data_IF_321880314730
#
_entry.id   IF_321880314730
#
_cell.length_a   1.000
_cell.length_b   1.000
_cell.length_c   1.000
_cell.angle_alpha   90.00
_cell.angle_beta   90.00
_cell.angle_gamma   90.00
#
_symmetry.space_group_name_H-M   'P 1'
#
loop_
_entity.id
_entity.type
_entity.pdbx_description
1 polymer ?
#
# COMPACT_ATOMS: atom_id res chain seq x y z
N UNK A 1 -1.60 17.90 -7.04
CA UNK A 1 -1.78 16.69 -6.87
C UNK A 1 -2.39 17.14 -5.37
N UNK A 2 -3.67 16.22 -4.56
CA UNK A 2 -4.16 16.41 -3.26
C UNK A 2 -4.13 15.08 -2.78
N UNK A 3 -3.36 15.34 -1.43
CA UNK A 3 -3.13 14.25 -0.10
C UNK A 3 -4.43 14.37 0.66
N UNK A 4 -4.87 12.98 0.91
CA UNK A 4 -5.57 12.51 1.88
C UNK A 4 -4.93 12.49 3.21
N UNK A 5 -4.36 12.35 3.90
CA UNK A 5 -3.63 11.72 4.98
C UNK A 5 -4.61 11.35 6.24
N UNK A 6 -4.31 10.32 6.19
CA UNK A 6 -5.23 9.36 6.79
C UNK A 6 -5.19 9.94 8.67
N UNK A 7 -3.90 10.75 8.91
CA UNK A 7 -3.86 11.17 10.61
C UNK A 7 -4.78 12.30 10.76
N UNK A 8 -4.92 13.06 9.68
CA UNK A 8 -5.82 14.04 9.67
C UNK A 8 -7.55 13.93 9.48
N UNK A 9 -7.81 12.84 9.51
CA UNK A 9 -9.48 12.03 9.61
C UNK A 9 -9.30 11.53 10.84
N UNK A 10 -10.86 11.30 11.91
CA UNK A 10 -11.08 10.57 12.98
C UNK A 10 -11.22 9.24 12.81
N UNK A 11 -11.67 8.80 11.28
CA UNK A 11 -11.20 7.49 10.61
C UNK A 11 -11.38 7.01 9.55
N UNK A 12 -10.82 5.98 8.78
CA UNK A 12 -11.03 5.77 8.03
C UNK A 12 -12.33 5.80 6.98
N UNK A 13 -13.09 6.40 7.14
CA UNK A 13 -14.92 6.37 6.44
C UNK A 13 -14.78 7.67 6.22
N UNK A 14 -14.49 8.51 7.10
CA UNK A 14 -14.55 10.20 6.93
C UNK A 14 -13.19 10.29 5.44
N UNK A 15 -12.11 9.48 5.79
CA UNK A 15 -11.32 10.24 4.43
C UNK A 15 -12.13 9.64 3.27
N UNK A 16 -12.79 8.17 3.10
CA UNK A 16 -13.43 7.80 2.22
C UNK A 16 -14.40 8.33 1.63
N UNK A 17 -15.09 9.08 2.60
CA UNK A 17 -16.29 10.24 2.61
C UNK A 17 -15.60 11.89 1.70
N UNK A 18 -14.82 11.89 2.48
CA UNK A 18 -13.80 13.19 1.61
C UNK A 18 -13.40 13.26 0.14
N UNK A 19 -12.71 12.01 -0.33
CA UNK A 19 -12.27 11.66 -1.67
C UNK A 19 -13.82 11.73 -2.47
N UNK A 20 -15.14 10.83 -2.21
CA UNK A 20 -16.32 10.55 -2.54
C UNK A 20 -16.55 11.83 -3.04
N UNK A 21 -16.46 12.96 -2.05
CA UNK A 21 -16.65 14.20 -2.18
C UNK A 21 -16.27 14.70 -3.67
N UNK A 22 -15.05 14.91 -3.83
CA UNK A 22 -14.12 15.09 -4.73
C UNK A 22 -14.57 14.69 -6.35
N UNK A 23 -15.38 13.72 -6.02
CA UNK A 23 -15.45 12.54 -7.26
C UNK A 23 -17.37 12.54 -7.34
N UNK A 24 -18.27 13.52 -6.81
CA UNK A 24 -19.71 13.76 -6.64
C UNK A 24 -20.34 12.37 -5.96
N UNK A 25 -19.64 11.66 -5.20
CA UNK A 25 -20.16 10.71 -4.51
C UNK A 25 -19.78 9.80 -5.27
N UNK A 26 -19.26 9.90 -6.49
CA UNK A 26 -19.24 8.28 -7.01
C UNK A 26 -18.10 7.41 -6.63
N UNK A 27 -16.71 7.95 -6.01
CA UNK A 27 -15.86 7.12 -6.30
C UNK A 27 -14.64 7.43 -7.75
N UNK A 28 -13.44 7.08 -7.30
CA UNK A 28 -12.44 6.71 -8.48
C UNK A 28 -12.93 6.20 -9.23
N UNK A 29 -12.70 6.44 -10.94
CA UNK A 29 -12.57 5.39 -12.22
C UNK A 29 -11.95 4.20 -11.70
N UNK A 30 -10.81 4.64 -11.24
CA UNK A 30 -9.38 3.35 -11.10
C UNK A 30 -8.76 3.85 -9.69
N UNK A 31 -8.28 2.76 -8.32
CA UNK A 31 -7.61 3.20 -6.97
C UNK A 31 -6.29 1.95 -7.51
N UNK A 32 -5.20 2.42 -6.56
CA UNK A 32 -4.10 1.76 -7.01
C UNK A 32 -3.79 1.91 -5.61
N UNK A 33 -3.25 0.19 -5.17
CA UNK A 33 -3.24 -0.06 -3.87
C UNK A 33 -0.84 -0.32 -4.06
N UNK A 34 -0.82 0.40 -3.56
CA UNK A 34 0.75 0.47 -3.30
C UNK A 34 1.07 0.22 -2.16
N UNK A 35 0.65 -0.55 -1.04
CA UNK A 35 0.75 -0.51 0.27
C UNK A 35 0.88 -1.97 0.38
N UNK A 36 -0.21 -2.65 -0.11
CA UNK A 36 0.42 -4.51 0.45
C UNK A 36 -0.08 -4.88 2.20
N UNK A 37 0.43 -5.62 2.37
CA UNK A 37 0.67 -6.24 4.01
C UNK A 37 1.21 -5.26 4.92
N UNK A 38 1.92 -4.20 4.72
CA UNK A 38 2.45 -3.66 5.41
C UNK A 38 1.48 -2.18 6.02
N UNK A 39 0.61 -2.17 5.83
CA UNK A 39 -0.31 -0.79 5.78
C UNK A 39 -0.35 -0.21 7.23
N UNK A 40 -0.20 -1.24 8.22
CA UNK A 40 0.61 -0.79 9.60
C UNK A 40 0.89 -1.45 10.05
N UNK A 41 2.57 -1.68 11.08
CA UNK A 41 2.97 -2.55 11.82
C UNK A 41 4.07 -3.45 11.55
N UNK A 42 5.07 -3.18 11.24
CA UNK A 42 6.19 -4.16 10.95
C UNK A 42 6.58 -4.30 12.53
N UNK A 43 6.29 -3.34 13.35
CA UNK A 43 7.36 -3.65 14.97
C UNK A 43 5.87 -3.84 15.64
N UNK A 44 4.61 -3.66 15.57
CA UNK A 44 3.53 -4.36 16.51
C UNK A 44 3.06 -5.92 15.84
N UNK A 45 3.39 -6.06 14.87
CA UNK A 45 3.04 -7.30 13.96
C UNK A 45 4.44 -8.45 14.60
N UNK A 46 5.34 -7.67 14.91
CA UNK A 46 6.34 -8.68 15.70
C UNK A 46 6.21 -9.24 17.07
N UNK A 47 5.62 -8.04 18.20
CA UNK A 47 4.84 -7.88 19.54
C UNK A 47 3.54 -9.20 19.59
N UNK A 48 3.08 -8.10 18.40
CA UNK A 48 1.74 -9.35 18.45
C UNK A 48 2.08 -11.01 18.30
N UNK A 49 2.94 -11.15 17.09
CA UNK A 49 3.30 -12.70 17.32
C UNK A 49 3.38 -13.29 18.22
N UNK A 50 4.87 -12.80 18.66
CA UNK A 50 5.20 -13.27 20.12
C UNK A 50 4.46 -13.77 21.29
N UNK A 51 3.38 -12.07 21.20
CA UNK A 51 2.31 -12.33 22.19
C UNK A 51 1.12 -13.87 22.38
N UNK A 52 0.52 -14.09 21.01
CA UNK A 52 -0.34 -14.69 20.20
C UNK A 52 0.37 -15.89 20.48
N UNK A 53 1.94 -16.73 20.54
CA UNK A 53 2.28 -17.95 20.62
C UNK A 53 2.45 -18.19 21.71
N UNK A 54 1.62 -17.35 22.88
CA UNK A 54 1.82 -17.88 24.18
C UNK A 54 -0.04 -17.67 24.64
N UNK A 55 -0.54 -17.45 23.51
CA UNK A 55 -2.05 -17.30 24.04
C UNK A 55 -2.92 -18.47 23.82
N UNK A 56 -3.99 -19.24 24.38
CA UNK A 56 -4.76 -20.07 24.60
C UNK A 56 -5.57 -19.46 23.09
N UNK A 57 -5.74 -21.11 22.58
CA UNK A 57 -6.31 -21.20 21.24
C UNK A 57 -8.17 -20.58 21.51
N UNK A 58 -8.58 -20.31 22.28
CA UNK A 58 -10.24 -20.04 22.31
C UNK A 58 -10.28 -18.61 22.02
N UNK A 59 -8.93 -17.75 22.69
CA UNK A 59 -9.11 -16.42 22.17
C UNK A 59 -8.51 -15.87 21.17
N UNK A 60 -7.77 -16.98 20.44
CA UNK A 60 -6.82 -16.84 19.30
C UNK A 60 -7.60 -15.64 17.75
N UNK A 61 -8.70 -16.78 17.78
CA UNK A 61 -9.67 -16.55 16.98
C UNK A 61 -10.22 -14.62 16.70
N UNK A 62 -11.08 -14.22 17.37
CA UNK A 62 -11.39 -13.26 16.89
C UNK A 62 -10.46 -12.00 16.90
N UNK A 63 -8.87 -12.35 17.79
CA UNK A 63 -7.52 -11.38 17.87
C UNK A 63 -6.90 -11.56 16.45
N UNK A 64 -6.76 -13.22 15.75
CA UNK A 64 -6.59 -13.34 14.58
C UNK A 64 -7.15 -12.90 13.15
N UNK A 65 -8.52 -12.66 13.72
CA UNK A 65 -9.26 -12.21 12.54
C UNK A 65 -9.35 -10.22 12.89
N UNK A 66 -9.09 -10.04 13.56
CA UNK A 66 -8.78 -8.37 13.96
C UNK A 66 -7.51 -8.00 12.89
N UNK A 67 -5.89 -8.79 13.36
CA UNK A 67 -5.31 -8.86 12.34
C UNK A 67 -5.07 -8.86 11.30
N UNK A 68 -5.79 -10.17 10.45
CA UNK A 68 -6.29 -10.18 9.07
C UNK A 68 -7.11 -8.75 8.37
N UNK A 69 -7.56 -8.29 9.33
CA UNK A 69 -8.55 -7.19 8.81
C UNK A 69 -7.38 -6.20 8.81
N UNK A 70 -6.66 -5.92 9.52
CA UNK A 70 -5.42 -4.60 9.74
C UNK A 70 -4.22 -4.97 8.61
N UNK A 71 -4.41 -6.31 7.77
CA UNK A 71 -3.39 -6.28 6.94
C UNK A 71 -3.96 -6.15 5.62
N UNK A 72 -5.07 -6.23 5.51
CA UNK A 72 -6.19 -5.76 4.33
C UNK A 72 -6.76 -4.42 4.10
N UNK A 73 -6.66 -3.90 5.36
CA UNK A 73 -7.21 -2.44 5.27
C UNK A 73 -6.88 -1.88 4.12
N UNK A 74 -5.48 -1.22 3.53
CA UNK A 74 -5.47 -0.65 2.23
C UNK A 74 -6.06 -0.79 1.02
N UNK A 75 -6.52 -2.79 0.81
CA UNK A 75 -7.20 -3.52 -0.12
C UNK A 75 -8.85 -3.21 0.23
N UNK A 76 -9.22 -3.07 1.64
CA UNK A 76 -10.91 -2.34 1.39
C UNK A 76 -10.62 -0.94 1.35
N UNK A 77 -9.94 -0.05 1.72
CA UNK A 77 -10.20 0.71 1.41
C UNK A 77 -10.51 1.29 -0.03
N UNK A 78 -9.33 0.54 -0.90
CA UNK A 78 -9.58 1.01 -2.30
C UNK A 78 -10.99 0.35 -3.16
N UNK A 79 -10.82 -1.07 -2.07
CA UNK A 79 -12.42 -1.41 -2.42
C UNK A 79 -13.74 -0.48 -2.24
N UNK A 80 -13.74 0.23 -1.18
CA UNK A 80 -14.63 0.86 -0.62
C UNK A 80 -14.57 2.67 -1.33
N UNK A 81 -13.16 2.95 -2.08
CA UNK A 81 -13.52 3.68 -2.36
C UNK A 81 -13.58 3.84 -4.39
N UNK A 82 -13.44 2.95 -4.80
CA UNK A 82 -13.34 2.61 -6.33
C UNK A 82 -14.93 2.93 -6.74
N UNK A 83 -14.92 3.71 -7.65
CA UNK A 83 -16.36 3.17 -7.99
C UNK A 83 -17.11 2.14 -8.71
N UNK A 84 -18.17 2.22 -8.52
CA UNK A 84 -19.35 0.98 -9.39
C UNK A 84 -18.55 0.50 -10.76
N UNK A 85 -18.34 -0.67 -11.36
CA UNK A 85 -17.32 -0.38 -12.66
C UNK A 85 -16.15 -0.33 -13.26
N UNK A 86 -15.56 0.27 -11.88
CA UNK A 86 -13.74 0.51 -11.49
C UNK A 86 -13.13 -0.37 -11.68
N UNK A 87 -11.94 -0.18 -11.95
CA UNK A 87 -10.80 -1.10 -11.48
C UNK A 87 -9.73 -0.23 -10.48
N UNK A 88 -9.52 -1.59 -9.50
CA UNK A 88 -8.43 -1.70 -8.94
C UNK A 88 -7.24 -2.19 -9.40
N UNK A 89 -6.13 -1.89 -9.07
CA UNK A 89 -4.24 -2.00 -9.07
C UNK A 89 -3.94 -2.56 -8.00
N UNK A 90 -3.57 -3.81 -7.82
CA UNK A 90 -3.15 -3.98 -6.42
C UNK A 90 -1.24 -4.70 -6.70
N UNK A 91 -0.61 -3.46 -6.94
CA UNK A 91 1.31 -3.20 -6.59
C UNK A 91 1.74 -3.98 -5.32
N UNK A 92 0.43 -3.91 -4.35
CA UNK A 92 1.06 -3.92 -2.80
C UNK A 92 1.30 -5.30 -3.05
N UNK A 93 2.44 -5.76 -1.73
CA UNK A 93 2.34 -7.03 -1.53
C UNK A 93 1.20 -7.22 -0.59
N UNK A 94 0.06 -8.82 -1.23
CA UNK A 94 -0.41 -9.51 0.20
C UNK A 94 0.27 -10.64 -0.02
N UNK A 95 0.61 -11.76 1.08
CA UNK A 95 1.29 -12.72 1.45
C UNK A 95 0.19 -13.46 2.27
N UNK A 96 -0.23 -14.82 1.93
CA UNK A 96 -0.83 -15.48 2.43
C UNK A 96 -2.35 -15.75 1.86
N UNK A 97 -3.51 -16.45 2.57
CA UNK A 97 -4.68 -16.25 2.32
C UNK A 97 -5.20 -14.86 2.92
N UNK A 98 -5.87 -14.17 1.71
CA UNK A 98 -6.58 -13.12 2.15
C UNK A 98 -7.77 -13.60 2.43
N UNK A 99 -8.46 -13.35 3.09
CA UNK A 99 -9.71 -13.96 4.14
C UNK A 99 -10.01 -12.77 5.06
N UNK A 100 -10.70 -12.06 5.39
CA UNK A 100 -12.32 -12.43 4.97
C UNK A 100 -12.21 -11.56 3.71
N UNK A 101 -11.91 -11.76 2.22
CA UNK A 101 -12.94 -11.15 1.04
C UNK A 101 -14.03 -10.85 0.97
N UNK A 102 -14.63 -9.62 0.94
CA UNK A 102 -16.38 -8.79 0.71
C UNK A 102 -16.65 -9.12 -0.77
N UNK A 103 -16.94 -10.51 -0.64
CA UNK A 103 -17.09 -10.50 -2.81
C UNK A 103 -18.86 -10.24 -2.72
N UNK A 104 -19.59 -9.86 -1.68
CA UNK A 104 -20.83 -8.95 -2.15
C UNK A 104 -20.38 -7.97 -2.61
N UNK A 105 -19.93 -7.08 -2.18
CA UNK A 105 -19.22 -5.68 -2.80
C UNK A 105 -18.69 -6.07 -4.25
N UNK A 106 -17.73 -6.77 -3.84
CA UNK A 106 -16.75 -6.91 -5.34
C UNK A 106 -17.70 -6.74 -6.61
N UNK A 107 -19.08 -7.75 -6.18
CA UNK A 107 -19.81 -8.28 -6.97
C UNK A 107 -20.78 -7.09 -7.63
N UNK A 108 -21.36 -6.20 -6.51
CA UNK A 108 -22.50 -5.69 -6.16
C UNK A 108 -21.74 -4.32 -7.10
N UNK A 109 -20.50 -4.09 -6.74
CA UNK A 109 -19.75 -2.43 -7.95
C UNK A 109 -19.27 -3.14 -8.98
N UNK A 110 -19.03 -4.42 -9.36
CA UNK A 110 -18.40 -5.24 -10.77
C UNK A 110 -17.66 -4.30 -11.17
N UNK A 111 -16.48 -4.39 -10.05
CA UNK A 111 -15.15 -4.11 -9.40
C UNK A 111 -14.32 -5.05 -10.40
N UNK A 112 -13.31 -4.61 -11.53
CA UNK A 112 -12.47 -5.14 -12.15
C UNK A 112 -11.08 -5.64 -11.57
N UNK A 113 -10.12 -6.30 -11.41
CA UNK A 113 -9.15 -6.33 -10.54
C UNK A 113 -7.71 -6.78 -10.88
N UNK A 114 -6.54 -6.67 -10.96
CA UNK A 114 -4.95 -6.97 -11.35
C UNK A 114 -4.71 -6.62 -10.46
N UNK A 115 -3.93 -7.91 -10.32
CA UNK A 115 -3.36 -7.62 -9.22
C UNK A 115 -1.62 -8.70 -9.72
N UNK A 116 -0.50 -8.58 -8.79
CA UNK A 116 0.92 -9.53 -9.41
C UNK A 116 1.93 -8.50 -8.94
N UNK A 117 3.40 -9.28 -8.81
CA UNK A 117 4.23 -8.80 -9.34
C UNK A 117 4.63 -7.46 -10.58
N UNK A 118 5.20 -6.69 -10.59
CA UNK A 118 5.21 -5.75 -11.69
C UNK A 118 5.43 -6.63 -12.82
N UNK A 119 5.23 -6.76 -13.87
CA UNK A 119 5.74 -7.43 -15.22
C UNK A 119 6.84 -6.44 -15.59
N UNK A 120 7.54 -6.00 -15.04
CA UNK A 120 8.95 -4.84 -15.69
C UNK A 120 9.21 -5.03 -17.11
N UNK A 121 9.25 -5.96 -17.23
CA UNK A 121 10.31 -6.92 -18.91
C UNK A 121 8.69 -6.27 -19.85
N UNK A 122 8.10 -6.64 -19.46
CA UNK A 122 6.09 -6.23 -20.62
C UNK A 122 6.74 -5.16 -21.25
N UNK A 123 7.00 -3.94 -19.81
CA UNK A 123 6.72 -2.64 -19.88
C UNK A 123 7.47 -1.75 -20.35
N UNK A 124 9.18 -1.94 -19.66
CA UNK A 124 10.37 -1.24 -20.13
C UNK A 124 10.29 -0.63 -21.31
N UNK A 125 10.12 -1.40 -22.60
CA UNK A 125 9.92 -0.42 -24.09
C UNK A 125 9.45 0.19 -24.58
N UNK A 126 8.12 0.28 -23.42
CA UNK A 126 7.07 1.68 -23.78
C UNK A 126 7.90 2.88 -22.36
N UNK A 127 8.55 2.26 -21.19
CA UNK A 127 8.71 3.39 -20.57
C UNK A 127 10.29 4.10 -20.43
N UNK A 128 10.84 2.96 -20.73
CA UNK A 128 12.57 3.48 -21.10
C UNK A 128 12.64 4.92 -21.90
N UNK A 129 11.69 5.29 -23.43
CA UNK A 129 11.74 6.18 -23.68
C UNK A 129 11.37 7.36 -22.99
N UNK A 130 11.01 7.42 -22.16
CA UNK A 130 10.21 8.99 -21.02
C UNK A 130 11.73 9.06 -20.02
N UNK A 131 13.09 8.05 -19.85
CA UNK A 131 13.65 8.65 -19.14
C UNK A 131 14.90 9.25 -20.01
N UNK A 132 14.70 10.50 -20.02
CA UNK A 132 15.50 11.52 -20.52
C UNK A 132 15.62 12.71 -19.59
N UNK A 133 17.28 13.31 -19.93
CA UNK A 133 17.20 14.46 -19.09
C UNK A 133 16.25 15.25 -19.27
N UNK A 134 15.15 15.36 -19.75
CA UNK A 134 14.08 16.40 -19.79
C UNK A 134 12.94 15.97 -18.45
N UNK A 135 13.64 14.97 -18.02
CA UNK A 135 12.90 14.04 -16.47
C UNK A 135 10.96 14.72 -16.69
N UNK A 136 10.55 14.09 -18.11
CA UNK A 136 9.04 14.30 -18.22
C UNK A 136 8.66 13.49 -16.95
N UNK A 137 9.30 12.31 -16.47
CA UNK A 137 8.54 11.76 -14.90
C UNK A 137 8.76 11.74 -13.83
N UNK A 138 9.59 13.14 -13.49
CA UNK A 138 10.10 13.42 -12.31
C UNK A 138 10.39 12.74 -11.06
N UNK A 139 11.75 11.72 -12.19
CA UNK A 139 12.20 10.75 -11.39
C UNK A 139 13.40 10.81 -10.85
N UNK A 140 14.23 11.68 -11.41
CA UNK A 140 15.71 12.47 -10.91
C UNK A 140 15.92 12.67 -9.38
N UNK A 141 14.85 13.55 -9.20
CA UNK A 141 14.94 13.89 -7.79
C UNK A 141 14.13 13.04 -6.41
N UNK A 142 13.71 11.77 -7.25
CA UNK A 142 12.98 10.69 -6.26
C UNK A 142 14.30 9.88 -5.58
N UNK A 143 15.43 10.03 -5.61
CA UNK A 143 16.51 9.08 -5.48
C UNK A 143 17.03 10.44 -3.58
N UNK A 144 16.19 10.86 -2.84
CA UNK A 144 16.26 11.50 -1.60
C UNK A 144 17.54 10.94 -1.11
N UNK A 145 18.43 10.04 -1.42
CA UNK A 145 20.10 9.60 -0.60
C UNK A 145 20.68 8.85 -1.54
N UNK A 146 21.98 8.92 -1.34
CA UNK A 146 22.99 8.43 -2.10
C UNK A 146 24.00 8.41 -1.41
N UNK A 147 24.64 7.11 -1.23
CA UNK A 147 25.34 6.31 -0.40
C UNK A 147 26.29 5.25 -0.78
N UNK A 148 27.43 5.22 -0.10
CA UNK A 148 28.13 4.42 -0.83
C UNK A 148 27.71 2.61 0.01
N UNK A 149 28.02 1.60 -0.64
CA UNK A 149 27.70 0.42 -0.56
C UNK A 149 27.87 -0.05 0.94
N UNK A 150 29.27 0.13 1.32
CA UNK A 150 29.59 0.21 2.98
C UNK A 150 28.81 0.60 3.94
N UNK A 151 28.06 1.87 3.27
CA UNK A 151 26.88 2.23 4.16
C UNK A 151 25.50 1.44 3.97
N UNK A 152 25.45 -0.22 3.74
CA UNK A 152 23.83 -0.41 3.31
C UNK A 152 23.49 -0.76 4.52
N UNK A 153 23.77 -1.21 6.22
CA UNK A 153 23.43 -1.37 6.51
C UNK A 153 22.36 -0.70 7.86
N UNK A 154 23.42 0.78 7.64
CA UNK A 154 22.61 2.38 8.03
C UNK A 154 21.43 2.96 7.50
N UNK A 155 21.97 2.48 5.87
CA UNK A 155 20.66 3.15 5.21
C UNK A 155 19.07 2.06 5.13
N UNK A 156 19.61 0.98 4.96
CA UNK A 156 18.14 0.35 5.53
C UNK A 156 17.53 0.43 6.80
N UNK A 157 18.60 0.74 8.19
CA UNK A 157 17.99 1.53 9.02
C UNK A 157 16.96 2.64 8.98
N UNK A 158 17.83 3.71 8.58
CA UNK A 158 16.74 5.00 7.79
C UNK A 158 16.09 4.99 7.86
N UNK A 159 15.90 4.27 6.69
CA UNK A 159 14.76 3.72 5.27
C UNK A 159 13.34 2.64 6.34
N UNK A 160 14.32 2.10 6.98
CA UNK A 160 13.28 1.41 8.30
C UNK A 160 12.29 1.99 8.83
N UNK A 161 13.19 2.99 9.53
CA UNK A 161 12.54 3.61 11.06
C UNK A 161 12.06 5.36 10.15
N UNK A 162 11.54 5.01 8.76
CA UNK A 162 11.26 6.47 7.81
C UNK A 162 12.08 7.93 8.64
N UNK A 163 13.96 7.86 8.99
CA UNK A 163 14.33 9.01 9.87
C UNK A 163 14.95 9.48 8.30
N UNK A 164 14.98 11.15 8.34
CA UNK A 164 15.75 11.89 7.89
C UNK A 164 15.32 12.30 6.30
N UNK A 165 13.80 12.00 6.49
CA UNK A 165 12.96 12.02 5.39
C UNK A 165 13.42 10.98 4.12
N UNK A 166 14.02 9.83 4.56
CA UNK A 166 14.36 8.67 3.60
C UNK A 166 13.08 8.15 3.08
N UNK A 167 12.77 8.62 1.32
CA UNK A 167 12.01 8.26 0.50
C UNK A 167 12.52 6.49 -0.56
N UNK A 168 13.71 7.33 -0.73
CA UNK A 168 14.35 6.20 -2.07
C UNK A 168 15.81 6.22 -1.73
N UNK A 169 16.57 5.34 -1.24
CA UNK A 169 18.44 5.63 -1.27
C UNK A 169 18.34 4.66 -2.39
N UNK A 170 19.69 5.30 -3.06
CA UNK A 170 20.55 4.71 -4.04
C UNK A 170 21.84 4.69 -3.67
N UNK A 171 21.80 3.14 -3.67
CA UNK A 171 23.82 3.02 -3.58
C UNK A 171 24.49 2.77 -4.46
N UNK A 172 25.55 3.66 -4.52
CA UNK A 172 27.00 3.30 -5.13
C UNK A 172 27.94 2.67 -5.19
N UNK A 173 28.00 1.59 -5.73
CA UNK A 173 29.75 1.03 -5.96
C UNK A 173 30.63 1.53 -5.29
#
# INVERSE_FOLDING_TARGET
METYDLRSFDDEKELVAAIRDETDGRGPDAVIDAVGTEAHGSAAAKLAQQATAIMPRKLSGPLAERFSIDRLAALYTAIDLVRRGGTISLSGVYGGMADPMPMLTLFDKQIQMRMGQANVRRWSDDIIPYLTDEDPLGVEDFATHRVPLSQAPHAYEMFQRKQDGAVKVLMQP
#
